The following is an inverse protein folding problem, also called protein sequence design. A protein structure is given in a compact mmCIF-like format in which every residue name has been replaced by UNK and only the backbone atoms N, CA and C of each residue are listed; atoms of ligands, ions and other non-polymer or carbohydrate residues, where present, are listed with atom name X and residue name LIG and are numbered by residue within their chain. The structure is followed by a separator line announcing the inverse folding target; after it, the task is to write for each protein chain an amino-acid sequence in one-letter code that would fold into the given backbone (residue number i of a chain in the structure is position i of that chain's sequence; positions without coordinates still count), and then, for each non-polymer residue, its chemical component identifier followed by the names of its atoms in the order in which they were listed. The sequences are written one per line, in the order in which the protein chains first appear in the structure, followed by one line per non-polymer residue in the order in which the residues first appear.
data_IF_967947451172
#
_entry.id   IF_967947451172
#
_cell.length_a   1.000
_cell.length_b   1.000
_cell.length_c   1.000
_cell.angle_alpha   90.00
_cell.angle_beta   90.00
_cell.angle_gamma   90.00
#
_symmetry.space_group_name_H-M   'P 1'
#
loop_
_entity.id
_entity.type
_entity.pdbx_description
1 polymer ?
#
# COMPACT_ATOMS: atom_id res chain seq x y z
N UNK A 1 17.79 22.75 -38.50
CA UNK A 1 18.05 23.11 -37.40
C UNK A 1 16.68 23.02 -36.63
N UNK A 2 16.72 21.20 -35.86
CA UNK A 2 16.64 21.12 -34.04
C UNK A 2 15.03 21.18 -33.40
N UNK A 3 14.85 20.25 -33.82
CA UNK A 3 14.21 19.34 -32.81
C UNK A 3 13.67 19.37 -31.63
N UNK A 4 12.36 18.55 -31.54
CA UNK A 4 11.84 18.00 -29.97
C UNK A 4 11.04 18.79 -29.51
N UNK A 5 9.41 19.10 -30.17
CA UNK A 5 8.37 19.05 -29.03
C UNK A 5 7.24 17.92 -29.44
N UNK A 6 7.88 17.01 -28.96
CA UNK A 6 6.65 15.74 -28.54
C UNK A 6 7.82 14.87 -27.43
N UNK A 7 7.20 14.59 -26.70
CA UNK A 7 7.55 13.24 -25.76
C UNK A 7 7.94 13.64 -24.48
N UNK A 8 7.52 14.81 -23.79
CA UNK A 8 7.35 15.13 -22.11
C UNK A 8 5.78 14.19 -21.47
N UNK A 9 5.50 14.35 -22.17
CA UNK A 9 3.98 14.06 -21.23
C UNK A 9 3.85 12.32 -21.09
N UNK A 10 4.22 11.78 -22.27
CA UNK A 10 3.60 10.21 -22.45
C UNK A 10 4.54 9.07 -21.57
N UNK A 11 5.86 10.17 -20.95
CA UNK A 11 6.39 8.94 -20.07
C UNK A 11 6.68 9.28 -18.83
N UNK A 12 5.45 10.99 -18.22
CA UNK A 12 4.89 11.00 -16.59
C UNK A 12 3.76 10.04 -16.42
N UNK A 13 2.76 9.87 -18.09
CA UNK A 13 1.82 9.10 -18.04
C UNK A 13 1.92 7.60 -17.55
N UNK A 14 3.16 7.11 -17.82
CA UNK A 14 2.97 5.66 -17.84
C UNK A 14 4.21 5.04 -16.52
N UNK A 15 5.08 5.76 -15.63
CA UNK A 15 5.52 6.06 -14.15
C UNK A 15 4.52 6.45 -13.27
N UNK A 16 3.55 7.29 -13.38
CA UNK A 16 2.58 7.43 -12.71
C UNK A 16 1.59 6.81 -12.68
N UNK A 17 0.74 5.61 -13.78
CA UNK A 17 0.11 5.65 -13.93
C UNK A 17 0.26 3.67 -12.69
N UNK A 18 1.66 3.43 -13.20
CA UNK A 18 1.88 2.59 -12.78
C UNK A 18 2.56 2.44 -11.06
N UNK A 19 2.51 3.27 -10.60
CA UNK A 19 2.71 3.96 -8.69
C UNK A 19 1.23 3.57 -8.70
N UNK A 20 0.03 4.13 -9.01
CA UNK A 20 -0.85 4.60 -9.18
C UNK A 20 -1.61 2.89 -8.51
N UNK A 21 -1.25 1.97 -9.82
CA UNK A 21 -1.67 0.59 -10.19
C UNK A 21 -1.27 0.11 -8.74
N UNK A 22 0.28 -0.22 -8.73
CA UNK A 22 0.85 -0.80 -7.78
C UNK A 22 0.64 -0.15 -6.09
N UNK A 23 0.16 1.08 -5.80
CA UNK A 23 -0.70 1.76 -4.51
C UNK A 23 -1.89 0.77 -4.51
N UNK A 24 -2.49 0.69 -5.27
CA UNK A 24 -4.06 0.16 -5.49
C UNK A 24 -4.16 -1.31 -5.33
N UNK A 25 -2.92 -1.90 -5.66
CA UNK A 25 -3.28 -3.42 -5.81
C UNK A 25 -2.41 -3.57 -3.91
N UNK A 26 -1.76 -2.87 -3.37
CA UNK A 26 -1.07 -3.11 -2.05
C UNK A 26 -2.30 -2.55 -1.38
N UNK A 27 -3.37 -1.69 -1.77
CA UNK A 27 -4.56 -1.40 -0.40
C UNK A 27 -5.03 -2.17 -0.55
N UNK A 28 -5.79 -2.79 -1.90
CA UNK A 28 -6.38 -3.92 -2.15
C UNK A 28 -6.21 -5.76 -0.90
N UNK A 29 -4.75 -6.08 -1.59
CA UNK A 29 -4.41 -7.06 -0.71
C UNK A 29 -4.28 -6.47 0.91
N UNK A 30 -3.86 -5.23 1.72
CA UNK A 30 -3.74 -4.74 2.86
C UNK A 30 -5.50 -4.87 3.48
N UNK A 31 -6.78 -4.48 2.52
CA UNK A 31 -7.49 -4.84 2.85
C UNK A 31 -8.28 -6.25 2.92
N UNK A 32 -7.90 -7.06 2.16
CA UNK A 32 -7.65 -9.07 2.49
C UNK A 32 -7.48 -9.02 4.14
N UNK A 33 -6.01 -8.69 4.04
CA UNK A 33 -5.45 -8.45 5.97
C UNK A 33 -6.62 -8.64 6.77
N UNK A 34 -6.87 -7.11 6.26
CA UNK A 34 -7.37 -6.74 7.76
C UNK A 34 -8.82 -7.29 7.90
N UNK A 35 -9.52 -7.53 6.76
CA UNK A 35 -10.72 -8.21 6.84
C UNK A 35 -10.76 -9.87 7.50
N UNK A 36 -10.06 -10.62 7.06
CA UNK A 36 -8.92 -11.58 7.90
C UNK A 36 -8.85 -11.80 8.92
N UNK A 37 -8.79 -10.63 9.46
CA UNK A 37 -7.94 -10.53 11.32
C UNK A 37 -8.81 -9.48 11.89
N UNK A 38 -10.87 -9.87 12.14
CA UNK A 38 -11.13 -8.52 12.80
C UNK A 38 -10.64 -8.13 13.98
N UNK A 39 -10.79 -9.77 14.49
CA UNK A 39 -10.46 -9.02 16.46
C UNK A 39 -9.09 -8.31 16.31
N UNK A 40 -7.95 -8.52 15.51
CA UNK A 40 -6.89 -7.65 15.81
C UNK A 40 -6.66 -6.72 15.44
N UNK A 41 -7.68 -6.06 14.19
CA UNK A 41 -8.44 -4.83 13.89
C UNK A 41 -8.87 -4.03 14.95
N UNK A 42 -9.40 -4.44 15.57
CA UNK A 42 -10.19 -4.01 16.91
C UNK A 42 -9.49 -4.09 18.17
N UNK A 43 -8.52 -4.69 18.33
CA UNK A 43 -7.54 -4.35 19.02
C UNK A 43 -6.14 -3.16 19.12
N UNK A 44 -5.86 -3.14 17.54
CA UNK A 44 -4.87 -2.09 17.12
C UNK A 44 -5.85 -1.02 17.42
N UNK A 45 -7.40 -0.80 16.89
CA UNK A 45 -7.93 0.58 17.35
C UNK A 45 -8.29 0.58 18.68
N UNK A 46 -8.14 -0.56 19.61
CA UNK A 46 -8.51 -0.25 20.81
C UNK A 46 -7.03 0.45 21.90
N UNK A 47 -5.89 1.10 21.23
CA UNK A 47 -4.58 1.17 21.41
C UNK A 47 -3.26 0.43 21.38
N UNK A 48 -4.06 -1.11 21.15
CA UNK A 48 -2.46 -2.04 20.91
C UNK A 48 -1.73 -1.41 19.29
N UNK A 49 -1.20 -0.38 19.67
CA UNK A 49 -0.35 -0.06 18.48
C UNK A 49 0.65 -1.89 17.64
N UNK A 50 1.24 -1.99 18.82
CA UNK A 50 1.87 -3.13 18.27
C UNK A 50 1.72 -4.32 17.21
N UNK A 51 0.10 -4.10 16.77
CA UNK A 51 -0.37 -5.29 16.28
C UNK A 51 0.05 -4.17 14.69
N UNK A 52 0.60 -3.42 14.57
CA UNK A 52 0.75 -2.62 12.95
C UNK A 52 1.85 -3.73 12.77
N UNK A 53 3.01 -4.32 13.19
CA UNK A 53 4.53 -5.01 13.09
C UNK A 53 3.67 -6.64 13.04
N UNK A 54 2.12 -6.92 13.23
CA UNK A 54 1.55 -8.07 12.80
C UNK A 54 1.22 -7.93 11.45
N UNK A 55 0.10 -6.87 11.36
CA UNK A 55 -0.19 -6.56 10.03
C UNK A 55 0.94 -6.43 8.69
N UNK A 56 2.28 -5.79 9.27
CA UNK A 56 2.99 -5.63 8.06
C UNK A 56 3.38 -6.77 7.58
N UNK A 57 3.85 -7.76 8.76
CA UNK A 57 4.34 -9.35 8.26
C UNK A 57 3.49 -10.04 7.45
N UNK A 58 1.99 -10.18 7.88
CA UNK A 58 0.88 -10.27 7.27
C UNK A 58 1.13 -9.83 5.49
N UNK A 59 0.83 -8.36 5.24
CA UNK A 59 0.71 -7.85 4.32
C UNK A 59 2.19 -8.09 3.07
N UNK A 60 3.66 -8.33 3.57
CA UNK A 60 5.27 -8.76 3.47
C UNK A 60 4.78 -10.11 2.72
N UNK A 61 4.41 -10.98 3.76
CA UNK A 61 3.70 -12.41 2.93
C UNK A 61 3.17 -13.00 1.89
N UNK A 62 1.81 -11.61 1.84
CA UNK A 62 1.02 -11.98 0.95
C UNK A 62 1.19 -11.34 -0.44
N UNK A 63 2.29 -10.00 -0.26
CA UNK A 63 2.65 -9.78 -1.28
C UNK A 63 4.27 -10.34 -1.74
N UNK A 64 4.45 -11.56 -1.22
CA UNK A 64 5.46 -12.44 -1.50
C UNK A 64 6.38 -11.76 -1.63
N UNK A 65 6.65 -10.84 -0.51
CA UNK A 65 8.14 -9.31 -0.75
C UNK A 65 7.94 -8.87 -2.26
N UNK A 66 7.65 -8.67 -3.03
CA UNK A 66 6.96 -7.85 -4.03
C UNK A 66 6.55 -6.15 -3.48
N UNK A 67 6.04 -5.84 -2.83
CA UNK A 67 5.48 -4.30 -1.75
C UNK A 67 6.89 -3.87 -0.79
N UNK A 68 6.48 -2.42 -1.70
CA UNK A 68 7.74 -2.28 -0.14
C UNK A 68 7.17 -1.54 0.87
N UNK A 69 8.09 -2.16 2.73
CA UNK A 69 7.04 -2.47 3.68
C UNK A 69 7.14 -1.01 4.26
N UNK A 70 7.51 0.30 3.46
CA UNK A 70 7.27 1.59 4.22
C UNK A 70 5.79 1.70 3.21
N UNK A 71 5.70 1.65 1.96
CA UNK A 71 4.36 1.93 1.20
C UNK A 71 3.73 0.82 2.08
N UNK A 72 3.34 -0.77 2.63
CA UNK A 72 2.70 -0.83 3.33
C UNK A 72 2.39 -0.48 4.85
N UNK A 73 3.24 -0.12 5.01
CA UNK A 73 3.15 0.39 6.88
C UNK A 73 2.21 1.93 6.95
N UNK A 74 2.63 2.71 5.85
CA UNK A 74 1.73 4.04 5.25
C UNK A 74 0.07 3.44 5.19
N UNK A 75 0.21 2.82 4.38
CA UNK A 75 -1.56 2.36 3.93
C UNK A 75 -1.89 2.05 4.65
N UNK A 76 -1.40 1.00 5.44
CA UNK A 76 -2.04 0.06 6.94
C UNK A 76 -2.06 1.41 7.90
N UNK A 77 -1.12 2.10 7.84
CA UNK A 77 -2.24 3.05 9.11
C UNK A 77 -3.11 4.19 8.85
N UNK A 78 -3.04 4.25 7.46
CA UNK A 78 -4.30 5.34 6.77
C UNK A 78 -5.37 3.76 6.78
N UNK A 79 -5.74 2.67 6.69
CA UNK A 79 -6.50 2.23 7.06
C UNK A 79 -7.13 1.45 8.53
N UNK A 80 -6.32 2.07 8.74
CA UNK A 80 -6.67 1.95 10.79
C UNK A 80 -6.80 2.68 11.51
N UNK A 81 -6.12 3.88 11.28
CA UNK A 81 -6.32 4.72 11.85
C UNK A 81 -7.20 5.92 11.44
N UNK A 82 -7.64 5.99 10.31
CA UNK A 82 -8.80 6.71 9.64
C UNK A 82 -10.11 5.14 9.11
N UNK A 83 -10.80 5.13 9.63
CA UNK A 83 -11.76 4.37 9.15
C UNK A 83 -12.83 4.57 8.46
#
# INVERSE_FOLDING_TARGET
MWNGAGDADTIIGTKGLKQVTDTAAIAAMIEEVLQGNPSQVSQYRQGKEQLLAFFVGQAMKKSKGKANPQQINAILKQKLENP
#
